data_IF_527718688016
#
_entry.id   IF_527718688016
#
_cell.length_a   1.000
_cell.length_b   1.000
_cell.length_c   1.000
_cell.angle_alpha   90.00
_cell.angle_beta   90.00
_cell.angle_gamma   90.00
#
_symmetry.space_group_name_H-M   'P 1'
#
loop_
_entity.id
_entity.type
_entity.pdbx_description
1 polymer ?
#
# COMPACT_ATOMS: atom_id res chain seq x y z
N UNK A 1 -58.38 -42.57 28.68
CA UNK A 1 -57.65 -41.37 29.17
C UNK A 1 -56.61 -42.03 30.06
N UNK A 2 -55.25 -41.80 29.49
CA UNK A 2 -53.81 -42.53 30.10
C UNK A 2 -52.70 -41.29 29.41
N UNK A 3 -52.41 -39.86 30.36
CA UNK A 3 -51.44 -39.02 29.84
C UNK A 3 -50.58 -39.86 29.89
N UNK A 4 -49.10 -40.23 28.44
CA UNK A 4 -47.79 -39.99 28.28
C UNK A 4 -47.06 -38.99 28.92
N UNK A 5 -46.22 -39.21 30.16
CA UNK A 5 -45.49 -38.07 30.56
C UNK A 5 -44.43 -38.54 29.38
N UNK A 6 -44.02 -37.36 28.68
CA UNK A 6 -42.63 -36.81 28.16
C UNK A 6 -41.72 -36.55 29.36
N UNK A 7 -40.91 -37.71 29.22
CA UNK A 7 -39.64 -37.20 30.41
C UNK A 7 -38.69 -36.42 29.39
N UNK A 8 -38.15 -34.78 29.93
CA UNK A 8 -37.21 -34.38 29.53
C UNK A 8 -35.95 -34.90 30.09
N UNK A 9 -34.91 -34.75 28.87
CA UNK A 9 -33.37 -34.99 29.60
C UNK A 9 -32.55 -34.12 30.76
N UNK A 10 -31.88 -34.42 31.00
CA UNK A 10 -31.14 -34.08 32.31
C UNK A 10 -30.50 -32.93 32.16
N UNK A 11 -30.05 -31.83 33.11
CA UNK A 11 -29.49 -30.56 32.96
C UNK A 11 -27.89 -30.24 32.60
N UNK A 12 -27.20 -31.58 32.32
CA UNK A 12 -26.07 -31.15 31.96
C UNK A 12 -25.56 -31.09 30.30
N UNK A 13 -26.36 -30.38 29.59
CA UNK A 13 -26.21 -30.25 28.15
C UNK A 13 -26.15 -29.40 27.71
N UNK A 14 -26.38 -28.10 28.62
CA UNK A 14 -26.78 -27.01 28.43
C UNK A 14 -25.49 -25.78 28.55
N UNK A 15 -24.16 -26.48 29.01
CA UNK A 15 -23.35 -25.70 29.38
C UNK A 15 -22.06 -25.73 28.35
N UNK A 16 -22.08 -27.07 27.43
CA UNK A 16 -21.69 -27.34 26.21
C UNK A 16 -21.36 -26.88 24.52
N UNK A 17 -22.70 -26.54 24.83
CA UNK A 17 -23.49 -25.77 23.74
C UNK A 17 -23.12 -24.12 23.67
N UNK A 18 -22.94 -23.30 25.12
CA UNK A 18 -22.21 -21.88 25.47
C UNK A 18 -21.00 -21.67 25.09
N UNK A 19 -20.53 -22.78 25.42
CA UNK A 19 -18.81 -22.64 25.28
C UNK A 19 -18.37 -22.55 23.74
N UNK A 20 -18.84 -23.09 22.83
CA UNK A 20 -18.36 -23.66 21.52
C UNK A 20 -18.64 -22.21 20.34
N UNK A 21 -19.02 -21.11 20.70
CA UNK A 21 -19.59 -19.94 19.77
C UNK A 21 -18.42 -19.53 20.11
N UNK A 22 -17.26 -19.30 20.78
CA UNK A 22 -16.15 -18.68 21.31
C UNK A 22 -14.93 -18.81 20.66
N UNK A 23 -14.84 -19.42 19.74
CA UNK A 23 -13.70 -20.10 18.89
C UNK A 23 -13.99 -19.74 17.29
N UNK A 24 -14.37 -18.67 16.95
CA UNK A 24 -14.57 -18.13 15.43
C UNK A 24 -13.04 -16.89 16.05
N UNK A 25 -12.35 -17.35 14.80
CA UNK A 25 -10.67 -17.23 14.77
C UNK A 25 -11.31 -15.71 14.04
N UNK A 26 -10.68 -14.61 14.61
CA UNK A 26 -10.99 -13.38 13.98
C UNK A 26 -10.27 -13.52 12.88
N UNK A 27 -10.44 -13.58 11.81
CA UNK A 27 -9.59 -13.19 10.71
C UNK A 27 -9.34 -11.80 11.09
N UNK A 28 -7.76 -11.32 11.73
CA UNK A 28 -7.08 -10.19 11.49
C UNK A 28 -6.38 -9.94 10.42
N UNK A 29 -6.70 -9.21 9.32
CA UNK A 29 -6.41 -8.89 8.17
C UNK A 29 -4.69 -8.30 8.69
N UNK A 30 -4.29 -9.10 7.63
CA UNK A 30 -2.92 -8.39 8.47
C UNK A 30 -2.52 -6.55 8.06
N UNK A 31 -2.69 -5.90 8.90
CA UNK A 31 -1.79 -4.68 9.02
C UNK A 31 -0.77 -4.50 8.71
N UNK A 32 -0.27 -3.68 7.68
CA UNK A 32 1.15 -3.01 7.64
C UNK A 32 1.62 -1.73 8.62
N UNK A 33 2.31 -2.22 9.53
CA UNK A 33 2.50 -0.86 10.75
C UNK A 33 4.09 -0.88 10.44
N UNK A 34 3.95 0.37 9.65
CA UNK A 34 5.51 1.16 9.18
C UNK A 34 5.14 2.47 10.11
N UNK A 35 7.12 2.29 10.24
CA UNK A 35 7.34 3.95 10.81
C UNK A 35 8.10 4.71 10.25
N UNK A 36 7.92 5.75 9.94
CA UNK A 36 8.48 7.37 9.17
C UNK A 36 9.28 7.91 10.49
N UNK A 37 9.86 8.38 9.69
CA UNK A 37 11.00 10.20 10.58
C UNK A 37 9.70 11.00 9.62
N UNK A 38 10.03 12.33 10.50
CA UNK A 38 8.71 13.32 9.85
C UNK A 38 10.04 13.87 8.17
N UNK A 39 11.33 13.79 8.94
CA UNK A 39 12.31 14.46 7.78
C UNK A 39 12.30 13.72 6.30
N UNK A 40 11.80 12.09 6.45
CA UNK A 40 11.30 11.70 5.08
C UNK A 40 10.80 12.34 4.10
N UNK A 41 9.37 13.21 5.16
CA UNK A 41 8.72 14.08 4.42
C UNK A 41 8.59 15.92 4.02
N UNK A 42 9.98 15.91 4.63
CA UNK A 42 10.26 17.29 4.23
C UNK A 42 11.97 17.13 3.56
N UNK A 43 12.07 18.62 2.73
CA UNK A 43 13.14 18.80 1.53
C UNK A 43 14.47 19.36 2.05
N UNK A 44 13.88 19.99 3.60
CA UNK A 44 14.65 21.03 4.26
C UNK A 44 15.66 20.44 5.34
N UNK A 45 16.00 21.29 6.37
CA UNK A 45 16.73 19.92 7.48
C UNK A 45 16.19 19.43 8.20
N UNK A 46 16.32 19.06 9.15
CA UNK A 46 15.69 18.24 10.08
C UNK A 46 15.65 18.63 11.12
N UNK A 47 15.67 20.09 11.17
CA UNK A 47 15.14 20.98 12.35
C UNK A 47 14.19 22.02 11.82
N UNK A 48 13.09 21.69 11.91
CA UNK A 48 12.07 23.01 11.57
C UNK A 48 11.78 23.72 12.65
N UNK A 49 12.44 25.14 12.57
CA UNK A 49 11.84 26.15 13.24
C UNK A 49 10.62 27.11 12.52
N UNK A 50 9.69 27.16 13.59
CA UNK A 50 9.00 28.34 13.68
C UNK A 50 8.91 29.16 14.18
N UNK A 51 8.95 30.55 13.61
CA UNK A 51 9.51 31.87 14.11
C UNK A 51 8.44 33.24 14.18
N UNK A 52 8.78 33.66 14.90
CA UNK A 52 7.55 34.81 15.35
C UNK A 52 6.58 34.74 16.27
N UNK A 53 5.19 35.20 15.88
CA UNK A 53 3.86 35.34 16.53
C UNK A 53 3.11 34.38 16.36
N UNK A 54 3.52 34.20 14.81
CA UNK A 54 2.58 33.22 14.04
C UNK A 54 3.25 32.95 13.18
N UNK A 55 3.92 31.46 12.40
CA UNK A 55 4.09 30.40 11.59
C UNK A 55 3.67 29.65 11.76
N UNK A 56 3.58 28.73 10.35
CA UNK A 56 2.80 27.89 9.67
C UNK A 56 3.77 27.03 9.09
N UNK A 57 4.17 25.35 9.03
CA UNK A 57 4.77 24.61 7.94
C UNK A 57 3.88 23.42 7.81
N UNK A 58 3.54 23.14 6.82
CA UNK A 58 3.38 22.06 6.22
C UNK A 58 3.87 20.82 5.51
N UNK A 59 4.10 19.46 6.04
CA UNK A 59 4.59 18.65 5.49
C UNK A 59 3.29 17.75 4.90
N UNK A 60 3.99 16.78 3.44
CA UNK A 60 3.15 16.30 3.22
C UNK A 60 3.39 14.65 3.01
N UNK A 61 2.26 14.40 3.18
CA UNK A 61 2.05 12.65 3.40
C UNK A 61 1.37 12.23 2.49
N UNK A 62 2.40 11.50 1.34
CA UNK A 62 2.07 10.50 0.47
C UNK A 62 1.27 9.35 0.50
N UNK A 63 0.20 8.44 0.43
CA UNK A 63 -0.63 7.57 0.78
C UNK A 63 -0.89 6.83 -0.79
N UNK A 64 -0.57 5.87 -1.00
CA UNK A 64 -0.95 5.02 -1.76
C UNK A 64 -2.56 4.52 -1.86
N UNK A 65 -2.90 4.94 -3.34
CA UNK A 65 -4.97 5.12 -3.24
C UNK A 65 -5.01 3.40 -3.03
N UNK A 66 -3.90 2.00 -2.99
CA UNK A 66 -4.56 1.13 -2.86
C UNK A 66 -4.16 0.65 -1.56
N UNK A 67 -4.18 2.07 -0.55
CA UNK A 67 -4.24 1.28 0.98
C UNK A 67 -5.27 2.14 1.69
N UNK A 68 -5.73 2.15 2.56
CA UNK A 68 -6.37 2.69 3.79
C UNK A 68 -6.00 2.75 5.09
N UNK A 69 -5.46 3.49 6.07
CA UNK A 69 -5.15 4.09 7.19
C UNK A 69 -6.08 3.36 8.09
N UNK A 70 -5.93 2.16 9.42
CA UNK A 70 -6.51 1.90 9.98
C UNK A 70 -6.11 2.36 11.49
N UNK A 71 -4.91 2.81 11.12
CA UNK A 71 -4.78 3.51 12.75
C UNK A 71 -3.41 4.57 12.33
N UNK A 72 -3.43 5.84 13.55
CA UNK A 72 -2.10 6.49 12.79
C UNK A 72 -1.59 7.32 14.12
N UNK A 73 -0.48 7.32 14.29
CA UNK A 73 0.42 7.84 15.37
C UNK A 73 1.56 8.95 15.49
N UNK A 74 1.36 10.14 15.39
CA UNK A 74 1.97 11.13 15.64
C UNK A 74 2.78 10.84 16.72
N UNK A 75 4.33 10.85 16.98
CA UNK A 75 5.36 11.58 18.00
C UNK A 75 6.28 12.39 17.80
N UNK A 76 6.08 13.62 18.59
CA UNK A 76 6.76 14.72 18.31
C UNK A 76 7.73 15.21 19.15
N UNK A 77 8.69 15.68 18.82
CA UNK A 77 9.90 15.94 19.40
C UNK A 77 10.44 17.08 18.92
N UNK A 78 10.21 18.67 20.21
CA UNK A 78 9.94 19.78 19.56
C UNK A 78 10.82 20.33 21.06
N UNK A 79 11.48 21.87 20.82
CA UNK A 79 11.96 22.92 21.77
C UNK A 79 11.35 24.12 21.41
N UNK A 80 11.16 24.90 22.31
CA UNK A 80 10.88 25.75 22.89
C UNK A 80 11.30 27.14 23.23
N UNK A 81 11.45 28.41 22.48
CA UNK A 81 12.22 29.65 23.48
C UNK A 81 11.87 29.61 24.81
N UNK A 82 12.37 29.75 25.96
CA UNK A 82 12.16 30.09 27.23
C UNK A 82 11.65 31.12 27.74
N UNK A 83 11.32 32.24 26.52
CA UNK A 83 10.49 33.66 26.60
C UNK A 83 9.39 33.34 26.26
N UNK A 84 8.62 32.13 25.98
CA UNK A 84 7.48 32.44 25.55
C UNK A 84 6.22 32.08 26.87
N UNK A 85 5.38 32.75 26.93
CA UNK A 85 4.36 32.89 27.87
C UNK A 85 2.91 31.10 27.71
N UNK A 86 3.40 30.51 28.57
CA UNK A 86 2.82 29.43 29.02
C UNK A 86 1.51 28.65 29.05
N UNK A 87 0.77 30.16 29.07
CA UNK A 87 -0.76 30.19 28.96
C UNK A 87 -1.46 30.48 27.59
N UNK A 88 -0.31 30.90 26.61
CA UNK A 88 -1.15 32.01 25.66
C UNK A 88 -0.20 31.43 24.31
N UNK A 89 1.07 30.75 24.49
CA UNK A 89 1.95 30.10 23.33
C UNK A 89 1.88 28.65 22.83
N UNK A 90 1.12 28.32 21.60
CA UNK A 90 -0.15 26.62 21.48
C UNK A 90 0.70 26.24 19.91
N UNK A 91 1.18 25.67 20.28
CA UNK A 91 1.51 24.49 18.91
C UNK A 91 0.21 23.68 18.01
N UNK A 92 -0.15 23.46 17.50
CA UNK A 92 -1.88 23.43 16.84
C UNK A 92 -1.15 22.38 15.62
N UNK A 93 -1.43 21.15 16.03
CA UNK A 93 -1.36 20.41 14.99
C UNK A 93 -2.53 19.73 14.20
N UNK A 94 -1.99 20.20 12.59
CA UNK A 94 -3.66 19.90 11.95
C UNK A 94 -3.69 18.58 10.73
N UNK A 95 -4.32 18.46 10.59
CA UNK A 95 -4.50 17.28 9.88
C UNK A 95 -5.69 17.40 7.95
N UNK A 96 -4.96 17.82 7.22
CA UNK A 96 -6.03 18.41 6.10
C UNK A 96 -7.05 19.43 6.54
N UNK A 97 -6.08 20.66 6.91
CA UNK A 97 -6.89 21.63 7.89
C UNK A 97 -7.82 21.56 8.94
N UNK A 98 -7.90 20.24 9.26
CA UNK A 98 -8.59 20.16 10.64
C UNK A 98 -7.66 20.37 12.09
N UNK A 99 -7.75 20.98 12.72
CA UNK A 99 -6.98 20.81 14.03
C UNK A 99 -7.29 19.59 14.93
N UNK A 100 -6.03 19.13 15.29
CA UNK A 100 -6.38 17.48 16.00
C UNK A 100 -5.71 17.44 17.39
N UNK A 101 -4.92 18.73 17.71
CA UNK A 101 -3.74 18.65 19.00
C UNK A 101 -3.98 19.95 18.80
N UNK A 102 -3.45 20.22 20.36
CA UNK A 102 -3.12 21.52 20.25
C UNK A 102 -1.92 21.02 21.19
N UNK A 103 -0.58 21.71 21.30
CA UNK A 103 0.45 21.30 22.71
C UNK A 103 0.57 22.63 22.83
N UNK A 104 0.41 23.31 24.69
CA UNK A 104 0.81 24.29 25.38
C UNK A 104 2.49 24.40 25.21
N UNK A 105 2.91 25.29 24.86
CA UNK A 105 4.25 25.88 25.33
C UNK A 105 4.94 25.99 27.09
N UNK A 106 5.69 25.46 27.39
CA UNK A 106 6.09 25.82 28.69
C UNK A 106 7.52 26.19 28.68
N UNK A 107 7.82 27.78 29.56
CA UNK A 107 8.96 28.23 29.23
C UNK A 107 10.27 27.50 30.52
N UNK A 108 9.16 26.67 31.48
CA UNK A 108 10.13 26.12 32.48
C UNK A 108 10.73 24.86 31.91
N UNK A 109 10.12 24.21 30.91
CA UNK A 109 10.41 23.27 30.25
C UNK A 109 10.41 23.14 28.64
N UNK A 110 11.19 23.93 28.39
CA UNK A 110 10.93 24.02 26.91
C UNK A 110 11.50 22.68 25.91
N UNK A 111 11.77 21.87 26.30
CA UNK A 111 12.14 20.68 25.75
C UNK A 111 10.61 19.51 25.82
N UNK A 112 9.83 19.45 24.89
CA UNK A 112 8.50 18.93 24.94
C UNK A 112 8.69 17.27 23.98
N UNK A 113 7.42 16.81 24.11
CA UNK A 113 7.41 15.87 23.41
C UNK A 113 5.49 15.11 23.91
N UNK A 114 5.35 14.85 22.66
CA UNK A 114 3.82 14.89 22.20
C UNK A 114 3.45 13.46 21.67
N UNK A 115 2.55 12.38 22.04
CA UNK A 115 2.24 11.42 21.16
C UNK A 115 0.69 11.76 20.92
N UNK A 116 0.41 11.86 19.55
CA UNK A 116 -1.12 12.39 18.95
C UNK A 116 -1.27 11.24 17.96
N UNK A 117 -2.76 10.75 18.77
CA UNK A 117 -3.45 10.17 17.61
C UNK A 117 -4.34 10.40 16.84
N UNK A 118 -3.81 9.98 15.45
CA UNK A 118 -4.51 10.80 13.96
C UNK A 118 -5.93 10.08 13.50
N UNK A 119 -6.67 10.81 13.59
CA UNK A 119 -7.86 10.55 13.00
C UNK A 119 -8.26 9.94 12.04
N UNK A 120 -8.22 8.39 11.56
CA UNK A 120 -8.37 8.10 10.64
C UNK A 120 -9.59 8.25 9.35
N UNK A 121 -10.84 9.35 9.73
CA UNK A 121 -11.66 9.68 8.93
C UNK A 121 -11.08 10.63 8.51
N UNK A 122 -10.01 11.75 8.87
CA UNK A 122 -9.58 12.83 7.99
C UNK A 122 -8.39 11.93 7.20
N UNK A 123 -7.70 11.09 7.17
CA UNK A 123 -6.66 10.58 5.75
C UNK A 123 -7.51 10.38 4.47
N UNK A 124 -7.43 10.81 3.69
CA UNK A 124 -7.30 10.48 2.22
C UNK A 124 -6.00 9.95 1.44
N UNK A 125 -7.05 9.52 0.19
CA UNK A 125 -5.68 8.60 -0.50
C UNK A 125 -5.09 9.80 -1.38
N UNK A 126 -3.96 9.42 -1.73
CA UNK A 126 -2.86 10.35 -2.33
C UNK A 126 -2.15 11.36 -1.48
N UNK A 127 -2.77 12.52 -1.35
CA UNK A 127 -1.86 13.51 -0.48
C UNK A 127 -2.08 14.00 0.60
N UNK A 128 -1.87 13.78 2.01
CA UNK A 128 -2.27 14.65 3.14
C UNK A 128 -1.34 15.37 3.94
N UNK A 129 -1.98 16.55 3.83
CA UNK A 129 -1.27 17.81 4.57
C UNK A 129 -1.54 17.96 6.39
N UNK A 130 -0.28 17.27 6.66
CA UNK A 130 0.25 17.46 7.86
C UNK A 130 0.81 19.17 8.09
N UNK A 131 0.15 20.06 9.09
CA UNK A 131 0.56 21.36 8.81
C UNK A 131 1.01 21.63 10.50
N UNK A 132 2.33 22.26 11.24
CA UNK A 132 2.23 22.81 12.17
C UNK A 132 2.27 24.15 12.16
N UNK A 133 1.49 24.45 13.03
CA UNK A 133 0.86 25.79 13.25
C UNK A 133 0.84 26.53 14.64
N UNK A 134 1.92 27.61 14.89
CA UNK A 134 2.33 28.62 16.01
C UNK A 134 1.58 29.65 16.18
N UNK A 135 0.88 29.49 17.79
CA UNK A 135 0.68 31.23 18.11
C UNK A 135 2.01 31.39 19.76
N UNK A 136 2.74 32.50 19.42
CA UNK A 136 4.13 32.14 20.19
C UNK A 136 3.29 34.28 20.77
N UNK A 137 3.57 33.72 21.84
CA UNK A 137 3.17 34.95 23.20
C UNK A 137 4.40 34.99 24.24
N UNK A 138 5.04 36.67 24.12
CA UNK A 138 5.74 36.74 25.54
C UNK A 138 5.14 37.66 26.30
N UNK A 139 5.40 37.74 27.21
CA UNK A 139 5.29 38.45 28.86
C UNK A 139 5.21 40.09 28.47
N UNK A 140 6.03 40.58 27.78
CA UNK A 140 6.63 42.00 26.94
C UNK A 140 5.66 42.35 25.92
N UNK A 141 5.40 43.56 25.28
CA UNK A 141 4.87 44.06 24.61
C UNK A 141 6.38 44.60 23.60
N UNK A 142 6.35 43.13 22.35
CA UNK A 142 7.79 42.91 21.85
C UNK A 142 7.28 42.95 20.36
N UNK A 143 7.79 42.96 19.26
CA UNK A 143 7.53 43.10 18.01
C UNK A 143 7.05 41.48 17.55
N UNK A 144 6.57 41.34 16.74
CA UNK A 144 5.82 40.11 16.29
C UNK A 144 7.16 39.11 15.66
N UNK A 145 7.81 40.10 15.17
CA UNK A 145 9.09 39.00 14.59
C UNK A 145 10.45 38.82 15.65
N UNK A 146 10.22 38.92 16.90
CA UNK A 146 11.34 39.39 17.53
C UNK A 146 11.98 38.01 17.67
N UNK A 147 13.40 37.69 17.70
CA UNK A 147 13.70 36.31 17.85
C UNK A 147 14.10 35.96 18.67
N UNK A 148 13.03 36.12 20.06
CA UNK A 148 12.86 34.72 20.72
C UNK A 148 12.01 34.54 20.81
N UNK A 149 10.81 34.80 20.01
CA UNK A 149 9.98 34.33 19.15
C UNK A 149 9.88 33.06 18.45
N UNK A 150 9.94 31.66 19.35
CA UNK A 150 10.48 30.34 18.40
C UNK A 150 9.90 28.97 19.65
N UNK A 151 9.46 28.44 17.77
CA UNK A 151 10.09 27.29 18.44
C UNK A 151 10.30 26.31 17.03
N UNK A 152 11.41 24.82 17.72
CA UNK A 152 11.76 24.26 16.55
C UNK A 152 10.85 22.46 16.84
N UNK A 153 10.41 21.86 15.88
CA UNK A 153 10.50 20.32 15.47
C UNK A 153 11.56 19.72 15.11
N UNK A 154 12.14 18.68 15.92
CA UNK A 154 13.36 17.78 15.50
C UNK A 154 12.30 17.09 14.58
N UNK A 155 12.80 17.04 13.35
CA UNK A 155 11.75 16.09 12.20
C UNK A 155 12.89 14.68 12.57
N UNK A 156 13.81 14.70 13.07
CA UNK A 156 14.46 13.30 12.46
C UNK A 156 14.00 12.08 14.12
N UNK A 157 13.60 12.70 14.75
CA UNK A 157 13.30 12.22 16.22
C UNK A 157 11.67 11.91 16.47
N UNK A 158 11.14 13.10 15.51
CA UNK A 158 9.43 12.86 15.42
C UNK A 158 9.30 11.98 14.30
N UNK A 159 8.41 11.02 14.51
CA UNK A 159 7.64 9.58 13.95
C UNK A 159 6.61 9.58 13.23
N UNK A 160 6.31 9.43 12.38
CA UNK A 160 4.81 9.07 12.17
C UNK A 160 4.93 7.65 11.61
N UNK A 161 3.65 7.01 12.70
CA UNK A 161 3.41 5.46 12.45
C UNK A 161 1.81 5.24 11.98
N UNK A 162 2.23 4.27 10.59
CA UNK A 162 1.03 4.03 10.59
C UNK A 162 0.91 2.57 10.27
N UNK A 163 -0.66 2.01 10.55
CA UNK A 163 -0.81 1.20 10.36
C UNK A 163 -1.95 0.66 8.95
N UNK A 164 -1.82 0.11 7.97
CA UNK A 164 -2.74 0.34 6.65
C UNK A 164 -3.10 -1.06 6.20
N UNK A 165 -4.13 -0.78 5.69
CA UNK A 165 -4.86 -2.01 4.85
C UNK A 165 -5.13 -2.14 3.52
N UNK A 166 -4.86 -2.96 2.76
CA UNK A 166 -4.80 -2.94 1.50
C UNK A 166 -6.21 -3.00 0.81
N UNK A 167 -6.95 -1.66 0.07
CA UNK A 167 -7.98 -1.72 -0.38
C UNK A 167 -8.11 -1.76 -1.79
N UNK A 168 -8.07 -3.02 -2.45
CA UNK A 168 -8.81 -3.17 -4.00
C UNK A 168 -9.62 -3.45 -4.09
N UNK A 169 -10.13 -2.23 -4.89
CA UNK A 169 -12.07 -3.27 -5.57
C UNK A 169 -11.69 -3.57 -6.13
N UNK A 170 -12.42 -3.02 -7.98
CA UNK A 170 -12.44 -3.60 -9.21
C UNK A 170 -11.10 -3.39 -10.03
N UNK A 171 -10.29 -4.41 -10.09
CA UNK A 171 -9.02 -4.07 -10.98
C UNK A 171 -9.24 -3.81 -12.64
N UNK A 172 -8.35 -2.82 -12.90
CA UNK A 172 -8.82 -2.35 -14.56
C UNK A 172 -7.20 -1.84 -14.59
N UNK A 173 -6.72 -1.97 -15.71
CA UNK A 173 -5.73 -1.28 -15.87
C UNK A 173 -5.34 0.11 -15.64
N UNK A 174 -6.43 1.30 -15.61
CA UNK A 174 -6.27 2.26 -14.83
C UNK A 174 -5.63 2.26 -13.22
N UNK A 175 -5.79 1.21 -12.52
CA UNK A 175 -5.41 1.15 -11.12
C UNK A 175 -3.82 0.71 -11.22
N UNK A 176 -2.94 0.33 -12.69
CA UNK A 176 -1.96 -0.27 -12.44
C UNK A 176 -1.35 1.05 -11.64
N UNK A 177 -1.33 2.29 -11.91
CA UNK A 177 -0.53 3.43 -11.64
C UNK A 177 -0.82 3.79 -9.85
N UNK A 178 -1.95 2.80 -9.08
CA UNK A 178 -1.80 3.31 -7.91
C UNK A 178 -1.08 1.68 -7.28
N UNK A 179 -0.89 0.59 -7.39
CA UNK A 179 0.15 -0.01 -7.62
C UNK A 179 1.92 0.68 -7.36
N UNK A 180 1.97 1.49 -8.31
CA UNK A 180 3.44 2.20 -8.45
C UNK A 180 3.52 3.72 -7.77
N UNK A 181 2.65 3.92 -7.22
CA UNK A 181 2.24 5.75 -6.73
C UNK A 181 3.94 5.77 -5.97
N UNK A 182 3.99 6.58 -5.62
CA UNK A 182 4.93 7.40 -4.38
C UNK A 182 4.84 7.17 -3.26
N UNK A 183 3.72 7.13 -2.89
CA UNK A 183 3.29 7.08 -1.67
C UNK A 183 3.32 6.25 -0.88
N UNK A 184 2.67 6.08 0.44
CA UNK A 184 3.04 4.92 1.40
C UNK A 184 2.14 3.67 1.42
N UNK A 185 2.50 2.51 1.28
CA UNK A 185 1.90 1.54 1.17
C UNK A 185 1.92 1.17 -0.31
N UNK A 186 2.61 1.23 -1.64
CA UNK A 186 3.04 1.14 -3.25
C UNK A 186 3.89 0.00 -2.80
N UNK A 187 3.82 -0.65 -4.32
CA UNK A 187 4.82 -2.01 -4.12
C UNK A 187 6.39 -0.83 -4.76
N UNK A 188 7.27 -1.57 -4.04
CA UNK A 188 8.63 -0.44 -4.51
C UNK A 188 9.40 -2.07 -5.36
N UNK A 189 8.72 -3.13 -5.22
CA UNK A 189 9.95 -4.20 -6.17
C UNK A 189 8.53 -4.88 -6.91
N UNK A 190 9.14 -5.30 -8.25
CA UNK A 190 8.58 -6.18 -9.36
C UNK A 190 8.89 -7.17 -9.76
N UNK A 191 8.35 -8.36 -9.44
CA UNK A 191 8.72 -9.57 -10.00
C UNK A 191 8.21 -9.39 -11.48
N UNK A 192 8.88 -10.06 -12.64
CA UNK A 192 8.97 -10.22 -14.24
C UNK A 192 9.00 -11.16 -14.52
N UNK A 193 7.80 -11.98 -14.92
CA UNK A 193 8.48 -13.77 -15.78
C UNK A 193 8.41 -13.37 -16.51
N UNK A 194 9.29 -14.15 -17.68
CA UNK A 194 9.07 -14.62 -18.73
C UNK A 194 9.04 -16.40 -18.70
N UNK A 195 9.44 -16.66 -20.25
CA UNK A 195 9.10 -18.43 -20.13
C UNK A 195 10.14 -18.95 -20.83
N UNK A 196 10.36 -19.63 -20.71
CA UNK A 196 11.97 -20.64 -21.28
C UNK A 196 11.59 -21.34 -22.64
N UNK A 197 10.43 -21.49 -23.18
CA UNK A 197 9.99 -21.70 -24.33
C UNK A 197 9.57 -20.63 -25.48
N UNK A 198 9.86 -19.30 -24.77
CA UNK A 198 9.72 -18.37 -25.81
C UNK A 198 10.55 -18.63 -26.74
N UNK A 199 9.63 -18.17 -28.03
CA UNK A 199 10.25 -18.19 -29.83
C UNK A 199 11.00 -17.34 -30.03
N UNK A 200 11.08 -16.17 -29.27
CA UNK A 200 12.02 -14.91 -29.92
C UNK A 200 12.49 -14.18 -27.63
N UNK A 201 13.37 -15.36 -27.34
CA UNK A 201 13.77 -14.85 -25.82
C UNK A 201 14.92 -13.62 -25.93
N UNK A 202 15.35 -13.06 -26.91
CA UNK A 202 16.00 -12.27 -27.45
C UNK A 202 15.47 -10.58 -27.04
N UNK A 203 14.74 -10.63 -28.19
CA UNK A 203 13.62 -9.22 -27.95
C UNK A 203 12.66 -9.21 -27.38
N UNK A 204 12.74 -10.15 -26.43
CA UNK A 204 11.69 -9.84 -24.70
C UNK A 204 13.06 -9.84 -23.95
N UNK A 205 14.15 -9.80 -23.80
CA UNK A 205 15.06 -9.08 -22.89
C UNK A 205 15.73 -8.10 -23.46
N UNK A 206 15.87 -7.84 -24.51
CA UNK A 206 16.46 -6.49 -24.93
C UNK A 206 15.75 -5.48 -24.91
N UNK A 207 14.06 -5.60 -25.63
CA UNK A 207 13.43 -4.49 -25.75
C UNK A 207 11.95 -4.56 -24.52
N UNK A 208 11.16 -5.69 -24.69
CA UNK A 208 9.92 -5.62 -23.91
C UNK A 208 10.51 -5.95 -22.69
N UNK A 209 11.35 -6.53 -21.40
CA UNK A 209 11.72 -5.60 -20.17
C UNK A 209 12.04 -4.33 -20.04
N UNK A 210 12.96 -3.91 -20.55
CA UNK A 210 13.29 -2.56 -20.70
C UNK A 210 11.84 -1.41 -21.11
N UNK A 211 11.32 -2.30 -21.54
CA UNK A 211 9.93 -0.86 -21.86
C UNK A 211 9.02 -0.99 -20.71
N UNK A 212 9.18 -2.46 -20.24
CA UNK A 212 7.91 -2.78 -19.01
C UNK A 212 8.83 -1.70 -17.80
N UNK A 213 9.98 -2.17 -17.74
CA UNK A 213 10.86 -1.09 -16.72
C UNK A 213 10.35 0.25 -16.36
N UNK A 214 10.70 0.88 -17.73
CA UNK A 214 10.52 2.33 -18.19
C UNK A 214 9.12 2.31 -17.25
N UNK A 215 8.33 1.58 -18.29
CA UNK A 215 6.74 2.52 -18.22
C UNK A 215 6.34 2.03 -16.76
N UNK A 216 6.67 1.37 -15.72
CA UNK A 216 6.79 1.19 -14.46
C UNK A 216 7.26 2.31 -13.39
N UNK A 217 8.45 2.45 -14.00
CA UNK A 217 9.41 3.31 -13.06
C UNK A 217 8.89 4.64 -12.98
N UNK A 218 8.21 5.13 -14.21
CA UNK A 218 7.40 6.76 -14.57
C UNK A 218 6.46 6.85 -13.57
N UNK A 219 6.10 5.62 -13.68
CA UNK A 219 4.41 6.09 -12.88
C UNK A 219 4.95 5.79 -11.40
N UNK A 220 6.30 5.94 -10.54
CA UNK A 220 6.45 5.73 -9.50
C UNK A 220 7.08 7.22 -9.29
N UNK A 221 7.07 8.12 -10.51
CA UNK A 221 8.09 9.41 -10.44
C UNK A 221 9.26 9.57 -10.07
N UNK A 222 9.82 8.75 -10.73
CA UNK A 222 11.50 8.46 -10.85
C UNK A 222 11.99 7.97 -9.43
N UNK A 223 11.02 7.99 -8.25
CA UNK A 223 11.70 6.91 -6.82
C UNK A 223 11.86 5.53 -7.21
N UNK A 224 13.13 4.73 -6.41
CA UNK A 224 13.90 3.74 -6.88
C UNK A 224 12.47 2.35 -7.12
N UNK A 225 12.72 1.64 -8.19
CA UNK A 225 11.79 0.78 -8.41
C UNK A 225 12.81 -0.80 -8.76
N UNK A 226 12.72 -1.33 -7.85
CA UNK A 226 13.68 -2.55 -8.19
C UNK A 226 12.85 -4.15 -8.47
N UNK A 227 13.47 -4.19 -9.90
CA UNK A 227 12.95 -5.57 -10.70
C UNK A 227 13.92 -6.50 -10.66
N UNK A 228 12.61 -7.75 -10.40
CA UNK A 228 13.47 -8.93 -10.14
C UNK A 228 13.35 -9.86 -11.18
N UNK A 229 13.92 -10.45 -12.26
CA UNK A 229 13.41 -11.10 -13.30
C UNK A 229 13.72 -12.31 -13.07
N UNK A 230 12.83 -13.36 -13.48
CA UNK A 230 13.07 -15.19 -13.39
C UNK A 230 12.52 -15.58 -14.85
N UNK A 231 13.22 -16.45 -15.80
CA UNK A 231 12.27 -17.16 -16.66
C UNK A 231 11.44 -18.09 -15.65
N UNK A 232 10.55 -18.87 -16.04
CA UNK A 232 9.32 -20.03 -15.68
C UNK A 232 9.41 -20.81 -16.59
N UNK A 233 10.20 -22.14 -16.12
CA UNK A 233 9.53 -23.47 -17.01
C UNK A 233 8.05 -23.81 -17.24
N UNK A 234 7.91 -24.65 -18.46
CA UNK A 234 6.51 -25.10 -18.74
C UNK A 234 6.15 -25.48 -17.03
N UNK A 235 4.42 -25.15 -16.82
CA UNK A 235 4.21 -25.88 -15.83
C UNK A 235 3.47 -27.16 -15.38
N UNK A 236 4.42 -27.53 -14.20
CA UNK A 236 4.12 -29.16 -14.07
C UNK A 236 3.35 -29.49 -12.69
N UNK A 237 2.31 -30.28 -12.58
CA UNK A 237 1.31 -30.04 -11.43
C UNK A 237 2.49 -30.93 -10.33
N UNK A 238 3.03 -30.57 -9.27
CA UNK A 238 3.52 -31.14 -8.16
C UNK A 238 3.46 -32.60 -8.10
N UNK A 239 4.88 -33.24 -7.86
CA UNK A 239 4.47 -34.83 -7.84
C UNK A 239 3.97 -34.87 -6.41
N UNK A 240 2.85 -36.15 -6.42
CA UNK A 240 2.16 -36.24 -5.49
C UNK A 240 0.73 -35.96 -5.45
N UNK A 241 0.60 -34.89 -6.37
CA UNK A 241 -1.13 -34.32 -6.30
C UNK A 241 -1.67 -34.44 -7.65
N UNK A 242 -3.08 -35.49 -7.05
CA UNK A 242 -4.11 -36.09 -7.45
C UNK A 242 -4.71 -35.85 -7.31
N UNK A 243 -4.96 -33.77 -7.50
CA UNK A 243 -6.10 -33.05 -7.41
C UNK A 243 -7.39 -32.89 -8.86
N UNK A 244 -8.10 -32.86 -7.96
CA UNK A 244 -9.51 -32.86 -9.00
C UNK A 244 -9.14 -32.25 -10.30
N UNK A 245 -9.56 -32.39 -11.49
CA UNK A 245 -9.36 -31.26 -12.80
C UNK A 245 -9.78 -30.01 -12.11
N UNK A 246 -10.78 -29.41 -11.80
CA UNK A 246 -10.30 -28.33 -11.42
C UNK A 246 -9.94 -27.77 -10.54
N UNK A 247 -8.93 -28.61 -9.69
CA UNK A 247 -7.75 -28.08 -8.61
C UNK A 247 -6.16 -28.08 -9.48
N UNK A 248 -6.13 -28.78 -10.20
CA UNK A 248 -5.03 -29.15 -11.26
C UNK A 248 -5.33 -27.38 -11.71
N UNK A 249 -6.37 -27.17 -12.66
CA UNK A 249 -6.73 -26.14 -13.27
C UNK A 249 -6.14 -24.58 -12.55
N UNK A 250 -7.21 -24.64 -11.41
CA UNK A 250 -6.93 -23.45 -10.77
C UNK A 250 -5.12 -23.49 -10.57
N UNK A 251 -4.49 -24.68 -10.43
CA UNK A 251 -3.00 -24.63 -9.94
C UNK A 251 -2.29 -23.99 -11.04
N UNK A 252 -2.42 -24.59 -12.40
CA UNK A 252 -2.02 -24.02 -13.82
C UNK A 252 -2.39 -22.74 -14.07
N UNK A 253 -3.09 -21.87 -13.55
CA UNK A 253 -3.33 -20.90 -13.37
C UNK A 253 -2.95 -19.38 -12.38
N UNK A 254 -3.23 -20.32 -11.32
CA UNK A 254 -2.19 -19.28 -10.20
C UNK A 254 -0.85 -18.74 -10.54
N UNK A 255 -0.31 -18.45 -9.19
CA UNK A 255 0.45 -17.73 -8.92
C UNK A 255 1.79 -18.71 -8.02
N UNK A 256 1.15 -19.63 -8.50
CA UNK A 256 2.38 -20.98 -7.85
C UNK A 256 3.94 -20.33 -7.58
N UNK A 257 4.62 -20.10 -8.95
CA UNK A 257 5.67 -19.60 -9.09
C UNK A 257 6.15 -18.12 -8.34
N UNK A 258 5.86 -17.99 -7.67
CA UNK A 258 5.56 -16.20 -6.88
C UNK A 258 6.50 -17.13 -5.23
N UNK A 259 6.17 -18.47 -4.84
CA UNK A 259 6.82 -18.57 -3.63
C UNK A 259 5.92 -17.88 -2.47
N UNK A 260 5.58 -16.94 -2.36
CA UNK A 260 4.93 -16.16 -1.48
C UNK A 260 3.20 -16.64 -0.95
N UNK A 261 3.07 -17.09 0.24
CA UNK A 261 1.81 -17.64 0.98
C UNK A 261 0.64 -16.52 0.89
N UNK A 262 1.07 -15.30 0.59
CA UNK A 262 0.21 -14.16 0.44
C UNK A 262 0.54 -12.75 -0.07
N UNK A 263 0.70 -12.24 -1.14
CA UNK A 263 0.70 -10.85 -1.41
C UNK A 263 0.00 -10.17 -2.34
N UNK A 264 0.00 -9.15 -1.72
CA UNK A 264 -1.27 -7.71 -2.78
C UNK A 264 -0.37 -7.32 -3.38
N UNK A 265 1.10 -7.66 -3.94
CA UNK A 265 1.54 -7.04 -4.82
C UNK A 265 1.47 -7.51 -6.25
N UNK A 266 1.82 -6.77 -7.16
CA UNK A 266 1.46 -6.95 -8.38
C UNK A 266 2.87 -7.45 -9.43
N UNK A 267 2.52 -9.06 -10.00
CA UNK A 267 3.57 -9.09 -10.52
C UNK A 267 3.36 -9.11 -12.04
N UNK A 268 4.20 -9.55 -12.91
CA UNK A 268 4.34 -9.48 -14.48
C UNK A 268 4.24 -10.91 -15.40
N UNK A 269 3.10 -11.24 -15.75
CA UNK A 269 3.70 -12.07 -17.11
C UNK A 269 4.03 -11.60 -18.44
N UNK A 270 5.46 -11.87 -19.24
CA UNK A 270 5.24 -11.57 -20.25
C UNK A 270 5.55 -12.73 -21.40
N UNK A 271 5.09 -12.60 -22.21
CA UNK A 271 5.34 -13.47 -23.35
C UNK A 271 4.23 -13.44 -24.44
N UNK A 272 4.33 -14.36 -25.51
CA UNK A 272 2.90 -14.30 -26.49
C UNK A 272 2.22 -15.23 -26.16
N UNK A 273 0.90 -15.52 -26.60
CA UNK A 273 -0.30 -16.05 -26.39
C UNK A 273 0.02 -17.27 -26.39
N UNK A 274 0.77 -18.00 -27.04
CA UNK A 274 1.40 -19.40 -27.80
C UNK A 274 2.47 -19.95 -25.83
N UNK A 275 2.77 -19.35 -25.52
CA UNK A 275 3.54 -18.99 -24.63
C UNK A 275 2.80 -19.31 -23.32
N UNK A 276 2.26 -18.47 -23.25
CA UNK A 276 1.11 -17.74 -22.00
C UNK A 276 0.19 -18.76 -22.14
N UNK A 277 -0.32 -19.31 -22.50
CA UNK A 277 -1.63 -20.41 -22.98
C UNK A 277 -1.61 -21.32 -21.71
N UNK A 278 -0.74 -22.14 -21.19
CA UNK A 278 -0.44 -22.81 -20.17
C UNK A 278 -0.51 -22.07 -19.24
N UNK A 279 -0.47 -21.29 -18.27
CA UNK A 279 -0.42 -20.07 -17.27
C UNK A 279 -1.86 -19.54 -17.35
N UNK A 280 -2.56 -19.28 -18.24
CA UNK A 280 -3.88 -18.38 -18.53
C UNK A 280 -5.31 -19.43 -18.51
N UNK A 281 -5.98 -18.81 -17.89
CA UNK A 281 -7.19 -19.87 -18.33
C UNK A 281 -7.52 -19.40 -19.70
N UNK A 282 -8.44 -20.40 -20.63
CA UNK A 282 -8.77 -20.05 -21.90
C UNK A 282 -9.47 -18.58 -22.65
N UNK A 283 -10.39 -18.29 -21.09
CA UNK A 283 -11.11 -17.21 -21.71
C UNK A 283 -10.05 -15.83 -21.40
N UNK A 284 -8.96 -15.81 -20.73
CA UNK A 284 -7.92 -14.89 -20.76
C UNK A 284 -7.43 -14.94 -22.58
N UNK A 285 -6.57 -15.95 -22.81
CA UNK A 285 -6.39 -16.79 -23.88
C UNK A 285 -6.82 -16.26 -25.02
N UNK A 286 -7.87 -16.21 -25.27
CA UNK A 286 -8.65 -15.85 -26.38
C UNK A 286 -9.10 -14.36 -26.57
N UNK A 287 -9.02 -13.59 -25.40
CA UNK A 287 -8.73 -12.44 -25.49
C UNK A 287 -7.38 -11.69 -25.94
N UNK A 288 -6.42 -12.72 -26.65
CA UNK A 288 -5.08 -12.05 -26.43
C UNK A 288 -5.35 -12.36 -28.25
N UNK A 289 -5.86 -11.19 -29.38
CA UNK A 289 -6.32 -10.66 -30.25
C UNK A 289 -4.93 -10.03 -31.29
N UNK A 290 -4.26 -9.26 -30.50
CA UNK A 290 -2.88 -8.62 -30.73
C UNK A 290 -2.73 -8.25 -29.62
N UNK A 291 -1.99 -6.89 -29.93
CA UNK A 291 -0.79 -6.48 -28.27
C UNK A 291 -1.92 -6.37 -27.12
N UNK A 292 -1.77 -6.99 -26.47
CA UNK A 292 -2.64 -7.33 -25.17
C UNK A 292 -2.05 -6.91 -23.06
N UNK A 293 -2.79 -5.95 -22.83
CA UNK A 293 -2.79 -6.07 -21.47
C UNK A 293 -3.76 -6.37 -20.62
N UNK A 294 -3.66 -6.62 -19.75
CA UNK A 294 -4.65 -7.11 -18.62
C UNK A 294 -4.13 -6.75 -17.15
N UNK A 295 -5.50 -6.46 -15.87
CA UNK A 295 -4.68 -6.74 -14.95
C UNK A 295 -5.86 -8.02 -14.36
N UNK A 296 -5.07 -8.70 -13.98
CA UNK A 296 -6.12 -9.90 -13.13
C UNK A 296 -5.57 -10.23 -11.63
N UNK A 297 -6.94 -10.81 -11.17
CA UNK A 297 -6.63 -11.51 -9.94
C UNK A 297 -6.32 -13.05 -10.28
N UNK A 298 -5.21 -13.32 -9.76
CA UNK A 298 -5.26 -15.08 -9.80
C UNK A 298 -6.14 -15.95 -8.84
N UNK A 299 -6.82 -17.06 -9.44
CA UNK A 299 -7.21 -17.97 -8.59
C UNK A 299 -6.33 -18.40 -7.18
N UNK A 300 -7.13 -18.65 -6.18
CA UNK A 300 -6.37 -19.01 -5.31
C UNK A 300 -6.22 -21.41 -5.31
N UNK A 301 -5.36 -21.70 -4.95
CA UNK A 301 -5.38 -22.75 -4.59
C UNK A 301 -5.66 -23.26 -3.40
N UNK A 302 -6.43 -24.42 -3.06
CA UNK A 302 -6.53 -24.73 -2.17
C UNK A 302 -6.27 -26.57 -1.75
N UNK A 303 -6.47 -26.71 -0.31
CA UNK A 303 -6.25 -28.43 0.02
C UNK A 303 -6.78 -28.53 1.30
N UNK A 304 -7.74 -28.74 1.17
CA UNK A 304 -9.13 -28.64 2.08
C UNK A 304 -9.53 -27.31 2.36
N UNK A 305 -9.35 -26.79 3.75
CA UNK A 305 -9.93 -25.70 4.16
C UNK A 305 -8.78 -24.44 3.80
N UNK A 306 -7.24 -25.43 3.95
CA UNK A 306 -6.28 -24.29 3.53
C UNK A 306 -5.66 -23.85 2.13
N UNK A 307 -5.24 -22.45 2.25
CA UNK A 307 -4.55 -21.83 0.58
C UNK A 307 -3.27 -22.35 1.01
N UNK A 308 -3.43 -22.94 -0.23
CA UNK A 308 -1.85 -23.54 -0.62
C UNK A 308 -1.32 -22.07 -1.76
N UNK A 309 -1.98 -21.55 -2.32
CA UNK A 309 -1.70 -20.21 -2.83
C UNK A 309 -2.26 -19.44 -3.02
N UNK A 310 -2.14 -18.13 -2.25
CA UNK A 310 -3.03 -17.40 -2.06
C UNK A 310 -3.36 -16.49 -3.73
N UNK A 311 -4.05 -15.52 -4.00
CA UNK A 311 -4.54 -15.04 -4.86
C UNK A 311 -4.32 -13.64 -4.74
N UNK A 312 -3.23 -13.65 -5.87
CA UNK A 312 -2.23 -12.45 -6.31
C UNK A 312 -2.96 -11.94 -7.48
N UNK A 313 -2.80 -10.40 -7.32
CA UNK A 313 -2.22 -9.81 -8.74
C UNK A 313 -1.22 -9.84 -9.68
N UNK A 314 -2.01 -9.90 -10.92
CA UNK A 314 -0.95 -10.55 -11.85
C UNK A 314 -1.42 -9.11 -13.35
N UNK A 315 -0.20 -8.40 -14.53
CA UNK A 315 -0.33 -7.67 -14.94
C UNK A 315 0.06 -9.00 -16.13
N UNK A 316 -0.53 -9.08 -17.13
CA UNK A 316 -0.02 -9.74 -18.53
C UNK A 316 0.11 -8.45 -19.39
N UNK A 317 1.15 -8.91 -20.12
CA UNK A 317 1.20 -7.88 -21.42
C UNK A 317 2.13 -9.49 -22.28
N UNK A 318 1.28 -9.31 -23.59
CA UNK A 318 0.98 -10.26 -24.51
C UNK A 318 0.92 -9.78 -25.83
N UNK A 319 0.97 -10.64 -27.00
CA UNK A 319 0.79 -10.16 -28.27
C UNK A 319 0.64 -12.01 -29.02
N UNK A 320 0.20 -11.68 -30.14
CA UNK A 320 0.58 -13.20 -31.22
C UNK A 320 1.77 -13.25 -31.72
N UNK A 321 2.29 -12.34 -31.60
CA UNK A 321 3.73 -12.11 -31.99
C UNK A 321 4.60 -11.34 -30.92
N UNK A 322 6.13 -11.47 -31.00
CA UNK A 322 6.96 -10.85 -30.12
C UNK A 322 6.97 -9.19 -30.40
N UNK A 323 6.73 -8.97 -31.94
CA UNK A 323 6.56 -7.57 -32.25
C UNK A 323 5.26 -6.86 -31.14
N UNK A 324 4.13 -7.77 -31.40
CA UNK A 324 2.60 -7.81 -30.67
C UNK A 324 3.28 -7.39 -29.08
N UNK A 325 3.93 -7.92 -28.36
CA UNK A 325 4.16 -8.24 -26.81
C UNK A 325 4.51 -6.60 -26.70
N UNK A 326 5.91 -6.54 -27.66
CA UNK A 326 6.91 -5.19 -27.93
C UNK A 326 5.91 -3.68 -27.40
N UNK A 327 4.79 -3.72 -28.61
CA UNK A 327 3.92 -2.71 -28.53
C UNK A 327 3.30 -2.96 -27.23
N UNK A 328 2.71 -4.10 -27.00
CA UNK A 328 1.96 -3.70 -25.47
C UNK A 328 2.99 -3.34 -24.69
N UNK A 329 3.71 -4.20 -24.38
CA UNK A 329 4.96 -2.95 -23.46
C UNK A 329 5.25 -1.89 -23.84
N UNK A 330 5.17 -1.36 -24.84
CA UNK A 330 5.67 0.33 -25.10
C UNK A 330 4.09 0.99 -24.71
N UNK A 331 2.80 0.54 -24.85
CA UNK A 331 1.93 1.05 -24.99
C UNK A 331 1.42 1.34 -22.76
N UNK A 332 2.00 0.70 -22.18
CA UNK A 332 1.92 0.94 -21.07
C UNK A 332 2.58 2.24 -20.61
N UNK A 333 3.65 2.89 -21.55
CA UNK A 333 3.75 4.00 -21.19
C UNK A 333 3.21 4.96 -21.57
N UNK A 334 2.59 5.18 -22.64
CA UNK A 334 1.58 5.85 -23.63
C UNK A 334 0.04 6.11 -22.15
N UNK A 335 -0.37 4.99 -21.79
CA UNK A 335 -1.38 5.28 -20.39
C UNK A 335 -1.04 6.26 -19.48
N UNK A 336 0.35 6.58 -19.27
CA UNK A 336 0.62 7.60 -18.06
C UNK A 336 0.60 9.04 -18.32
N UNK A 337 1.15 9.32 -19.99
CA UNK A 337 0.70 9.92 -20.42
C UNK A 337 -0.62 10.72 -21.51
N UNK A 338 -1.85 10.35 -21.28
CA UNK A 338 -2.73 10.50 -21.50
C UNK A 338 -3.70 10.93 -20.03
N UNK A 339 -3.18 10.37 -18.90
CA UNK A 339 -3.84 10.94 -17.48
C UNK A 339 -3.20 12.36 -16.89
N UNK A 340 -2.13 13.23 -17.72
CA UNK A 340 -1.51 14.06 -17.00
C UNK A 340 -1.99 15.07 -17.84
N UNK A 341 -2.70 14.87 -19.18
CA UNK A 341 -3.12 15.85 -19.83
C UNK A 341 -4.51 16.44 -19.54
N UNK A 342 -5.50 15.23 -18.90
CA UNK A 342 -6.85 15.74 -18.34
C UNK A 342 -6.98 16.14 -16.52
N UNK A 343 -5.48 16.94 -16.57
CA UNK A 343 -5.37 17.35 -14.86
C UNK A 343 -4.94 18.59 -15.02
N UNK A 344 -4.74 19.37 -16.44
CA UNK A 344 -4.21 20.61 -16.88
C UNK A 344 -5.54 21.94 -16.97
#
# INVERSE_FOLDING_TARGET
MTRKKIRLPAPDIRLVFMLLVSLLPLRTAAGNLNTFRLSEFHTGDAIMRLAGESAGETLTIPLSPLVEVTSATLRLKLTSSIALQKRRSILSVRLNNATIAQIAFDPEKPDLSADIKLPVSLWRSQYNALTFAVSHHAEICQASQSPDLWSEINLYDSMLTLDTKVKIGQLNLQKLSAFFHPGIGSQQQVKVFTFTQDKAPGLIRTHVLPAIAQALALRREYRSLTFDYQALPEPALPAGNSGTPEQNAAYLHSSWYTGKKQSDELHILTGTRETLAPYLPDTVTRDIKGPFLRIQKTPPVLKGKDILIAPQYRLIVSGLTAAEVLKAATTLNSYHLRCLERTG
#
